data_IF_820300767672
#
_entry.id   IF_820300767672
#
_cell.length_a   1.000
_cell.length_b   1.000
_cell.length_c   1.000
_cell.angle_alpha   90.00
_cell.angle_beta   90.00
_cell.angle_gamma   90.00
#
_symmetry.space_group_name_H-M   'P 1'
#
loop_
_entity.id
_entity.type
_entity.pdbx_description
1 polymer ?
#
# COMPACT_ATOMS: atom_id res chain seq x y z
N UNK A 1 -30.75 34.90 45.84
CA UNK A 1 -31.53 34.24 44.03
C UNK A 1 -30.29 34.87 43.07
N UNK A 2 -29.10 33.95 42.84
CA UNK A 2 -28.52 33.70 41.70
C UNK A 2 -28.60 32.93 40.68
N UNK A 3 -29.59 33.16 39.85
CA UNK A 3 -29.71 32.15 38.52
C UNK A 3 -28.37 32.94 37.53
N UNK A 4 -27.96 31.91 37.38
CA UNK A 4 -26.71 31.78 36.23
C UNK A 4 -27.51 31.28 35.11
N UNK A 5 -27.30 32.89 33.55
CA UNK A 5 -27.91 32.64 32.83
C UNK A 5 -27.60 31.73 31.65
N UNK A 6 -26.70 31.28 31.12
CA UNK A 6 -26.22 30.28 30.48
C UNK A 6 -25.40 29.22 31.25
N UNK A 7 -26.85 28.13 31.33
CA UNK A 7 -27.02 26.75 31.28
C UNK A 7 -27.10 26.39 29.96
N UNK A 8 -26.43 26.15 28.91
CA UNK A 8 -26.55 25.79 27.69
C UNK A 8 -26.01 24.28 28.07
N UNK A 9 -27.26 23.69 27.85
CA UNK A 9 -27.77 22.05 28.08
C UNK A 9 -27.22 21.92 26.19
N UNK A 10 -25.80 21.34 26.20
CA UNK A 10 -25.10 20.65 25.49
C UNK A 10 -25.84 18.99 25.44
N UNK A 11 -26.79 18.80 24.60
CA UNK A 11 -26.97 17.40 23.90
C UNK A 11 -26.14 17.28 23.05
N UNK A 12 -25.27 16.52 23.62
CA UNK A 12 -23.93 15.81 22.96
C UNK A 12 -24.96 14.80 22.03
N UNK A 13 -25.43 15.18 20.87
CA UNK A 13 -25.94 13.93 20.02
C UNK A 13 -25.44 12.70 20.56
N UNK A 14 -25.63 11.34 20.47
CA UNK A 14 -25.12 9.86 20.57
C UNK A 14 -25.03 9.70 19.43
N UNK A 15 -23.24 10.21 19.36
CA UNK A 15 -22.99 9.54 17.65
C UNK A 15 -23.16 8.13 17.83
N UNK A 16 -23.29 7.20 18.46
CA UNK A 16 -22.76 5.94 17.86
C UNK A 16 -24.67 5.19 18.68
N UNK A 17 -24.86 4.59 17.82
CA UNK A 17 -25.97 3.28 18.18
C UNK A 17 -24.92 2.18 18.32
N UNK A 18 -25.11 1.48 19.66
CA UNK A 18 -24.13 0.68 19.94
C UNK A 18 -24.73 -1.21 19.68
N UNK A 19 -25.99 -1.13 19.51
CA UNK A 19 -26.64 -2.20 19.34
C UNK A 19 -26.70 -3.06 18.34
N UNK A 20 -25.90 -2.83 17.31
CA UNK A 20 -25.81 -4.04 15.50
C UNK A 20 -24.66 -4.10 15.24
N UNK A 21 -23.67 -3.88 15.55
CA UNK A 21 -22.14 -4.28 14.68
C UNK A 21 -21.05 -4.22 15.56
N UNK A 22 -21.32 -4.77 16.83
CA UNK A 22 -19.66 -5.16 17.74
C UNK A 22 -20.07 -5.79 18.83
N UNK A 23 -19.60 -7.74 18.08
CA UNK A 23 -19.16 -8.62 18.90
C UNK A 23 -18.13 -8.50 19.54
N UNK A 24 -18.30 -7.69 20.45
CA UNK A 24 -16.91 -8.05 22.00
C UNK A 24 -16.06 -7.15 22.27
N UNK A 25 -15.94 -5.60 21.60
CA UNK A 25 -15.48 -4.76 22.61
C UNK A 25 -15.87 -3.12 22.62
N UNK A 26 -16.61 -3.03 23.79
CA UNK A 26 -17.13 -2.39 24.44
C UNK A 26 -16.15 -0.97 25.08
N UNK A 27 -15.13 -1.53 25.06
CA UNK A 27 -14.20 -1.21 26.29
C UNK A 27 -13.03 -0.43 25.50
N UNK A 28 -12.64 -0.20 24.54
CA UNK A 28 -11.79 0.07 23.62
C UNK A 28 -11.64 1.66 23.39
N UNK A 29 -12.16 2.78 24.49
CA UNK A 29 -12.71 3.61 23.48
C UNK A 29 -11.97 4.59 23.90
N UNK A 30 -11.15 5.63 24.77
CA UNK A 30 -10.59 6.55 24.97
C UNK A 30 -8.86 6.43 24.08
N UNK A 31 -8.84 5.22 24.22
CA UNK A 31 -7.16 4.88 23.98
C UNK A 31 -6.80 4.79 22.54
N UNK A 32 -8.02 3.63 22.11
CA UNK A 32 -8.17 3.70 19.96
C UNK A 32 -8.25 4.86 19.70
N UNK A 33 -9.15 5.86 19.83
CA UNK A 33 -9.57 6.88 19.57
C UNK A 33 -8.30 8.34 19.64
N UNK A 34 -7.80 8.53 20.46
CA UNK A 34 -6.52 8.86 20.93
C UNK A 34 -5.87 9.24 20.12
N UNK A 35 -5.01 7.28 20.15
CA UNK A 35 -3.83 7.11 19.14
C UNK A 35 -4.50 7.26 17.24
N UNK A 36 -5.85 6.85 17.28
CA UNK A 36 -6.37 7.55 16.11
C UNK A 36 -5.97 8.89 15.94
N UNK A 37 -6.57 9.54 16.56
CA UNK A 37 -6.12 10.61 16.48
C UNK A 37 -5.04 11.55 16.11
N UNK A 38 -4.10 11.08 17.04
CA UNK A 38 -2.81 11.16 16.81
C UNK A 38 -2.06 10.48 15.50
N UNK A 39 -2.55 9.71 14.89
CA UNK A 39 -2.20 9.39 13.60
C UNK A 39 -2.18 10.78 12.99
N UNK A 40 -3.29 11.99 12.73
CA UNK A 40 -3.16 13.02 11.83
C UNK A 40 -2.15 13.98 12.38
N UNK A 41 -1.78 13.98 13.81
CA UNK A 41 -0.51 14.94 13.96
C UNK A 41 0.57 15.03 13.13
N UNK A 42 1.07 16.52 13.08
CA UNK A 42 1.79 17.33 12.37
C UNK A 42 3.22 16.33 13.14
N UNK A 43 3.33 16.13 14.06
CA UNK A 43 5.12 15.63 14.63
C UNK A 43 4.78 13.62 14.01
N UNK A 44 5.96 13.48 13.12
CA UNK A 44 5.83 12.39 13.27
C UNK A 44 6.35 11.44 14.33
N UNK A 45 6.55 11.52 15.33
CA UNK A 45 7.06 11.02 16.39
C UNK A 45 5.78 10.09 16.94
N UNK A 46 4.91 11.43 17.18
CA UNK A 46 3.48 11.04 17.92
C UNK A 46 2.45 10.11 16.80
N UNK A 47 2.55 10.45 15.57
CA UNK A 47 2.12 9.25 14.67
C UNK A 47 2.90 8.43 14.37
N UNK A 48 4.16 8.02 14.79
CA UNK A 48 4.46 6.26 15.01
C UNK A 48 4.25 5.78 16.35
N UNK A 49 3.76 6.62 17.37
CA UNK A 49 3.73 5.70 18.62
C UNK A 49 2.44 5.37 18.60
N UNK A 50 1.29 6.55 17.97
CA UNK A 50 0.06 6.28 17.68
C UNK A 50 0.01 4.95 16.78
N UNK A 51 0.73 4.90 15.36
CA UNK A 51 0.35 3.19 14.47
C UNK A 51 1.08 2.44 15.92
N UNK A 52 1.81 2.50 16.72
CA UNK A 52 2.40 1.44 17.21
C UNK A 52 1.92 1.03 18.15
N UNK A 53 0.76 1.63 18.95
CA UNK A 53 -0.70 1.64 19.98
C UNK A 53 -1.25 1.05 19.27
N UNK A 54 -1.73 1.25 18.07
CA UNK A 54 -3.52 0.79 17.48
C UNK A 54 -2.90 -0.48 17.11
N UNK A 55 -1.29 -1.14 16.61
CA UNK A 55 -1.12 -2.29 16.74
C UNK A 55 -1.22 -3.48 17.82
N UNK A 56 -0.45 -3.02 18.69
CA UNK A 56 -0.67 -3.65 20.21
C UNK A 56 -1.81 -3.70 20.48
N UNK A 57 -3.11 -2.84 20.42
CA UNK A 57 -4.17 -3.05 20.97
C UNK A 57 -4.67 -3.84 19.92
N UNK A 58 -4.17 -4.41 18.95
CA UNK A 58 -4.80 -5.37 17.74
C UNK A 58 -6.13 -4.80 17.13
N UNK A 59 -6.34 -3.50 17.17
CA UNK A 59 -7.17 -2.27 16.39
C UNK A 59 -7.56 -2.56 15.21
N UNK A 60 -6.44 -2.93 14.13
CA UNK A 60 -6.50 -3.02 12.62
C UNK A 60 -7.10 -3.61 12.29
N UNK A 61 -7.56 -5.38 13.14
CA UNK A 61 -8.00 -6.78 12.81
C UNK A 61 -9.10 -6.48 13.39
N UNK A 62 -9.75 -5.54 14.69
CA UNK A 62 -10.92 -5.77 14.91
C UNK A 62 -11.69 -4.34 14.93
N UNK A 63 -11.45 -3.94 14.32
CA UNK A 63 -12.38 -2.18 13.86
C UNK A 63 -11.94 -2.06 11.90
N UNK A 64 -12.86 -2.08 11.21
CA UNK A 64 -12.65 -1.61 9.99
C UNK A 64 -12.53 -0.01 9.90
N UNK A 65 -12.94 0.82 10.80
CA UNK A 65 -12.55 2.27 10.69
C UNK A 65 -10.94 2.39 11.00
N UNK A 66 -10.62 1.70 12.25
CA UNK A 66 -9.26 1.69 12.62
C UNK A 66 -8.84 1.49 11.23
N UNK A 67 -8.95 0.07 10.43
CA UNK A 67 -7.79 -0.19 9.17
C UNK A 67 -7.97 0.55 8.48
N UNK A 68 -9.38 1.00 7.96
CA UNK A 68 -9.19 2.59 6.98
C UNK A 68 -8.48 3.58 7.36
N UNK A 69 -8.01 4.21 8.85
CA UNK A 69 -7.80 5.43 9.14
C UNK A 69 -6.43 5.20 9.01
N UNK A 70 -5.63 4.08 9.28
CA UNK A 70 -4.42 3.55 8.54
C UNK A 70 -4.07 3.55 7.29
N UNK A 71 -4.93 2.95 6.56
CA UNK A 71 -4.88 2.88 5.31
C UNK A 71 -5.03 4.16 4.48
N UNK A 72 -5.44 5.41 4.95
CA UNK A 72 -4.97 6.94 4.64
C UNK A 72 -3.86 7.34 5.29
N UNK A 73 -2.83 6.36 5.62
CA UNK A 73 -2.13 6.84 6.07
C UNK A 73 -0.77 6.02 5.38
N UNK A 74 -1.39 5.38 4.14
CA UNK A 74 -0.35 4.84 2.99
C UNK A 74 0.37 6.24 2.03
N UNK A 75 0.15 7.26 2.31
CA UNK A 75 0.54 8.21 2.02
C UNK A 75 1.45 9.27 2.69
N UNK A 76 1.38 8.84 4.18
CA UNK A 76 2.45 9.81 4.75
C UNK A 76 4.10 9.90 4.98
N UNK A 77 4.32 11.25 4.83
CA UNK A 77 5.12 11.76 4.44
C UNK A 77 6.79 11.13 4.82
N UNK A 78 6.67 10.72 6.07
CA UNK A 78 7.83 9.82 6.55
C UNK A 78 7.78 8.40 5.43
N UNK A 79 8.57 7.84 4.92
CA UNK A 79 9.03 6.57 4.41
C UNK A 79 8.49 5.32 6.07
N UNK A 80 8.97 5.40 6.86
CA UNK A 80 9.11 4.85 8.16
C UNK A 80 7.94 4.74 8.37
N UNK A 81 7.21 5.27 8.32
CA UNK A 81 5.73 5.15 8.88
C UNK A 81 4.71 3.80 7.89
N UNK A 82 4.98 4.98 6.52
CA UNK A 82 4.67 4.06 5.13
C UNK A 82 4.84 2.58 5.19
N UNK A 83 6.37 2.39 5.46
CA UNK A 83 6.87 0.87 5.77
C UNK A 83 5.86 -0.16 7.25
N UNK A 84 5.88 0.75 7.92
CA UNK A 84 4.37 0.33 8.76
C UNK A 84 3.31 0.08 8.43
N UNK A 85 2.97 0.97 7.81
CA UNK A 85 1.00 0.90 7.33
C UNK A 85 1.16 -0.30 6.74
N UNK A 86 2.11 -0.46 5.46
CA UNK A 86 2.03 -1.18 4.39
C UNK A 86 2.23 -2.57 5.18
N UNK A 87 2.92 -2.88 5.56
CA UNK A 87 3.25 -4.03 6.73
C UNK A 87 2.24 -4.57 7.40
N UNK A 88 1.16 -3.88 8.34
CA UNK A 88 0.41 -3.87 9.06
C UNK A 88 -1.35 -3.96 8.31
N UNK A 89 -1.11 -3.58 7.21
CA UNK A 89 -2.50 -3.46 6.56
C UNK A 89 -2.09 -4.84 5.42
N UNK A 90 -1.20 -5.39 5.01
CA UNK A 90 -0.94 -6.34 4.10
C UNK A 90 -1.26 -7.35 5.62
N UNK A 91 -0.53 -7.28 6.94
CA UNK A 91 -0.99 -8.41 8.09
C UNK A 91 -2.54 -8.54 8.05
N UNK A 92 -3.18 -7.49 8.37
CA UNK A 92 -4.96 -7.75 7.60
C UNK A 92 -5.64 -8.48 7.54
N UNK A 93 -4.86 -8.21 5.86
CA UNK A 93 -5.09 -9.12 4.62
C UNK A 93 -4.60 -10.60 4.34
N UNK A 94 -3.70 -10.58 5.64
CA UNK A 94 -3.43 -12.21 5.44
C UNK A 94 -4.04 -12.95 6.45
N UNK A 95 -4.47 -14.31 6.47
CA UNK A 95 -4.37 -15.17 7.17
C UNK A 95 -3.37 -15.18 8.18
N UNK A 96 -3.99 -15.28 9.99
CA UNK A 96 -3.19 -15.81 10.85
C UNK A 96 -2.49 -16.69 10.92
N UNK A 97 -2.00 -17.19 11.87
CA UNK A 97 -1.62 -18.53 12.51
C UNK A 97 -2.25 -19.51 12.21
N UNK A 98 -3.48 -19.39 12.61
CA UNK A 98 -4.74 -21.00 12.30
C UNK A 98 -5.37 -20.51 10.99
N UNK A 99 -4.63 -20.14 10.53
CA UNK A 99 -5.02 -19.48 8.80
C UNK A 99 -6.74 -18.65 8.78
N UNK A 100 -6.81 -18.36 10.17
CA UNK A 100 -8.39 -17.48 9.68
C UNK A 100 -8.16 -16.21 9.45
N UNK A 101 -8.88 -15.27 8.59
CA UNK A 101 -8.66 -13.99 7.69
C UNK A 101 -9.15 -13.03 9.20
N UNK A 102 -8.96 -12.28 8.99
CA UNK A 102 -9.93 -10.72 9.47
C UNK A 102 -11.34 -11.04 9.82
N UNK A 103 -11.99 -10.46 10.20
CA UNK A 103 -13.43 -10.17 9.90
C UNK A 103 -13.65 -9.66 9.19
N UNK A 104 -15.39 -10.50 8.34
CA UNK A 104 -15.70 -9.86 6.73
C UNK A 104 -15.38 -8.39 7.00
N UNK A 105 -15.99 -7.65 7.68
CA UNK A 105 -16.37 -6.20 8.17
C UNK A 105 -14.90 -5.72 7.74
N UNK A 106 -13.88 -5.72 8.51
CA UNK A 106 -12.59 -4.99 8.29
C UNK A 106 -12.30 -5.18 6.81
N UNK A 107 -11.80 -6.70 6.46
CA UNK A 107 -11.50 -7.28 5.17
C UNK A 107 -12.42 -6.62 3.93
N UNK A 108 -13.31 -6.16 3.93
CA UNK A 108 -14.46 -5.55 2.68
C UNK A 108 -14.25 -4.12 2.74
N UNK A 109 -13.83 -3.86 4.27
CA UNK A 109 -13.52 -2.17 4.23
C UNK A 109 -12.84 -1.41 3.70
N UNK A 110 -11.43 -2.24 4.33
CA UNK A 110 -10.04 -2.26 3.44
C UNK A 110 -10.09 -2.73 2.19
N UNK A 111 -10.33 -3.78 1.29
CA UNK A 111 -10.48 -3.63 0.13
C UNK A 111 -11.57 -2.92 -0.72
N UNK A 112 -12.30 -2.37 -0.19
CA UNK A 112 -12.80 -1.46 -0.52
C UNK A 112 -12.15 0.03 -0.78
N UNK A 113 -11.77 0.25 -0.34
CA UNK A 113 -10.62 1.08 0.25
C UNK A 113 -9.58 1.39 -1.08
N UNK A 114 -9.10 -0.26 -0.66
CA UNK A 114 -7.82 -0.53 -1.63
C UNK A 114 -7.64 -0.38 -3.09
N UNK A 115 -9.17 -1.10 -3.60
CA UNK A 115 -9.93 -0.66 -5.01
C UNK A 115 -9.98 0.79 -5.25
N UNK A 116 -9.87 1.38 -4.71
CA UNK A 116 -10.16 2.84 -5.40
C UNK A 116 -8.43 3.86 -5.41
N UNK A 117 -7.89 2.72 -4.54
CA UNK A 117 -6.30 3.59 -5.24
C UNK A 117 -5.99 4.49 -6.17
N UNK A 118 -5.26 5.58 -6.58
CA UNK A 118 -4.72 6.15 -7.32
C UNK A 118 -3.28 6.44 -7.41
N UNK A 119 -2.90 6.72 -8.10
CA UNK A 119 -1.54 6.72 -8.52
C UNK A 119 -0.64 7.30 -7.46
N UNK A 120 -0.75 8.33 -5.98
CA UNK A 120 -0.27 8.45 -5.34
C UNK A 120 0.09 7.66 -4.05
N UNK A 121 -1.13 6.72 -4.06
CA UNK A 121 -0.99 5.52 -2.67
C UNK A 121 -0.07 4.47 -3.17
N UNK A 122 -0.43 4.12 -4.85
CA UNK A 122 0.42 3.18 -5.75
C UNK A 122 2.22 3.64 -5.55
N UNK A 123 2.30 4.70 -6.04
CA UNK A 123 3.61 5.16 -6.28
C UNK A 123 4.50 5.07 -4.53
N UNK A 124 3.74 5.30 -3.33
CA UNK A 124 3.66 5.28 -1.95
C UNK A 124 4.29 3.55 -1.77
N UNK A 125 3.33 3.13 -1.68
CA UNK A 125 3.39 1.54 -1.70
C UNK A 125 4.33 0.68 -2.81
N UNK A 126 4.68 0.86 -3.70
CA UNK A 126 6.08 1.20 -4.73
C UNK A 126 7.18 1.37 -4.14
N UNK A 127 7.45 2.59 -3.46
CA UNK A 127 8.23 3.06 -2.90
C UNK A 127 8.77 2.77 -1.59
N UNK A 128 8.16 2.00 -0.75
CA UNK A 128 7.95 1.12 0.17
C UNK A 128 9.03 -0.52 -0.21
N UNK A 129 8.05 -0.95 -1.16
CA UNK A 129 8.87 -2.44 -1.59
C UNK A 129 10.04 -2.13 -2.60
N UNK A 130 10.70 -1.05 -2.70
CA UNK A 130 11.58 -0.45 -3.83
C UNK A 130 12.77 -0.37 -2.49
N UNK A 131 12.44 0.53 -1.33
CA UNK A 131 13.09 0.68 -0.27
C UNK A 131 13.45 -0.78 0.99
N UNK A 132 12.37 -1.71 0.99
CA UNK A 132 12.64 -3.32 1.95
C UNK A 132 11.98 -4.00 1.04
N UNK A 133 12.95 -5.66 0.74
CA UNK A 133 12.57 -6.04 -0.02
C UNK A 133 11.44 -6.73 0.90
N UNK A 134 11.97 -7.02 1.85
CA UNK A 134 10.60 -7.79 3.20
C UNK A 134 9.35 -7.16 2.99
N UNK A 135 9.49 -6.21 3.12
CA UNK A 135 8.40 -5.81 2.71
C UNK A 135 7.23 -5.89 1.02
N UNK A 136 7.92 -6.22 0.09
CA UNK A 136 7.31 -6.90 -1.02
C UNK A 136 6.09 -7.83 -0.81
N UNK A 137 6.38 -8.61 -0.48
CA UNK A 137 4.76 -9.55 0.34
C UNK A 137 3.64 -8.62 0.03
N UNK A 138 4.09 -7.90 1.24
CA UNK A 138 2.51 -7.28 1.66
C UNK A 138 2.27 -6.20 0.77
N UNK A 139 2.94 -5.49 0.42
CA UNK A 139 3.04 -3.99 -0.99
C UNK A 139 2.31 -4.84 -2.02
N UNK A 140 2.64 -6.41 -2.89
CA UNK A 140 1.68 -6.99 -3.75
C UNK A 140 0.54 -7.33 -3.02
N UNK A 141 0.23 -7.84 -1.77
CA UNK A 141 -1.02 -8.04 -1.26
C UNK A 141 -2.02 -7.16 -1.44
N UNK A 142 -1.62 -5.45 -1.40
CA UNK A 142 -2.43 -4.33 -1.56
C UNK A 142 -2.91 -3.80 -2.30
N UNK A 143 -2.01 -4.22 -3.39
CA UNK A 143 -1.87 -4.14 -5.36
C UNK A 143 -2.91 -4.79 -5.18
N UNK A 144 -3.17 -6.67 -4.82
CA UNK A 144 -3.61 -7.32 -5.64
C UNK A 144 -5.46 -7.09 -5.12
N UNK A 145 -5.61 -6.26 -4.23
CA UNK A 145 -7.04 -5.60 -3.65
C UNK A 145 -7.35 -3.86 -4.67
N UNK A 146 -6.07 -4.22 -5.54
CA UNK A 146 -6.61 -2.52 -6.22
C UNK A 146 -6.23 -2.93 -8.03
N UNK A 147 -7.67 -3.26 -8.67
CA UNK A 147 -7.82 -3.64 -9.86
C UNK A 147 -7.29 -2.65 -11.21
N UNK A 148 -6.95 -1.72 -10.30
CA UNK A 148 -6.06 -0.47 -11.86
C UNK A 148 -4.93 -0.10 -11.34
N UNK A 149 -3.98 -1.15 -10.20
CA UNK A 149 -2.67 -0.93 -9.88
C UNK A 149 -1.43 -1.16 -11.26
N UNK A 150 -2.08 -1.89 -12.02
CA UNK A 150 -1.46 -2.53 -13.13
C UNK A 150 -0.70 -1.22 -14.09
N UNK A 151 -2.19 -0.70 -14.30
CA UNK A 151 -1.89 0.56 -15.34
C UNK A 151 -0.86 1.66 -14.82
N UNK A 152 -1.03 1.86 -13.60
CA UNK A 152 -0.23 2.77 -12.92
C UNK A 152 1.09 2.50 -12.34
N UNK A 153 1.61 1.15 -12.78
CA UNK A 153 2.75 0.61 -12.14
C UNK A 153 3.78 0.68 -13.77
N UNK A 154 2.76 0.51 -14.63
CA UNK A 154 3.27 0.27 -16.07
C UNK A 154 3.67 2.13 -16.52
N UNK A 155 2.78 3.18 -16.18
CA UNK A 155 2.99 4.46 -16.61
C UNK A 155 4.65 4.54 -15.33
N UNK A 156 4.71 4.16 -14.72
CA UNK A 156 5.45 4.14 -13.42
C UNK A 156 7.11 3.76 -14.40
N UNK A 157 6.87 2.74 -14.55
CA UNK A 157 7.78 1.77 -15.44
C UNK A 157 8.40 2.66 -16.78
N UNK A 158 7.49 3.06 -17.49
CA UNK A 158 7.75 3.51 -18.94
C UNK A 158 8.33 4.98 -18.14
N UNK A 159 8.20 5.94 -17.09
CA UNK A 159 8.86 7.32 -17.10
C UNK A 159 10.48 7.00 -16.95
N UNK A 160 11.51 7.73 -17.66
CA UNK A 160 12.90 7.81 -17.33
C UNK A 160 13.05 8.09 -16.33
N UNK A 161 12.46 9.33 -15.46
CA UNK A 161 12.21 10.31 -14.68
C UNK A 161 12.66 9.71 -13.40
N UNK A 162 11.77 8.48 -13.36
CA UNK A 162 11.82 7.41 -12.18
C UNK A 162 13.01 6.93 -11.67
N UNK A 163 13.58 6.71 -10.59
CA UNK A 163 14.61 6.31 -10.05
C UNK A 163 14.54 4.87 -10.32
N UNK A 164 16.00 3.96 -10.99
CA UNK A 164 15.89 2.88 -11.66
C UNK A 164 15.56 1.31 -10.87
N UNK A 165 15.54 1.43 -9.12
CA UNK A 165 15.10 0.73 -8.71
C UNK A 165 12.86 0.69 -8.45
N UNK A 166 12.79 1.93 -8.56
CA UNK A 166 11.43 1.83 -8.05
C UNK A 166 10.96 1.28 -10.03
N UNK A 167 11.50 1.79 -11.06
CA UNK A 167 11.21 0.94 -11.96
C UNK A 167 11.27 -0.65 -12.17
N UNK A 168 12.28 -0.60 -11.69
CA UNK A 168 12.85 -2.41 -11.58
C UNK A 168 11.63 -2.83 -10.65
N UNK A 169 11.16 -2.38 -9.29
CA UNK A 169 10.52 -2.74 -8.53
C UNK A 169 8.97 -3.18 -9.25
N UNK A 170 8.54 -1.77 -9.96
CA UNK A 170 7.30 -1.99 -10.84
C UNK A 170 6.94 -3.44 -11.58
N UNK A 171 8.14 -3.40 -12.26
CA UNK A 171 8.26 -4.92 -13.14
C UNK A 171 8.12 -6.09 -11.77
N UNK A 172 8.32 -5.95 -11.39
CA UNK A 172 8.18 -7.55 -9.89
C UNK A 172 6.77 -7.41 -9.58
N UNK A 173 6.28 -6.36 -9.28
CA UNK A 173 4.98 -6.28 -8.48
C UNK A 173 3.75 -6.02 -9.83
N UNK A 174 4.12 -5.78 -10.94
CA UNK A 174 3.23 -6.32 -12.30
C UNK A 174 3.08 -7.87 -11.47
N UNK A 175 4.18 -8.77 -12.19
CA UNK A 175 4.49 -9.92 -12.31
C UNK A 175 3.85 -10.77 -11.68
N UNK A 176 4.13 -10.29 -10.09
CA UNK A 176 3.81 -11.06 -8.49
C UNK A 176 2.43 -11.06 -8.44
N UNK A 177 2.24 -9.69 -9.13
CA UNK A 177 0.23 -9.40 -8.54
C UNK A 177 -0.30 -10.06 -9.79
N UNK A 178 0.02 -10.23 -11.09
CA UNK A 178 -0.92 -10.91 -12.08
C UNK A 178 -1.54 -9.53 -12.95
N UNK A 179 -0.67 -8.35 -13.11
CA UNK A 179 -1.39 -7.06 -13.50
C UNK A 179 -1.05 -7.59 -15.24
N UNK A 180 -2.11 -8.49 -16.56
CA UNK A 180 -2.60 -8.59 -17.19
C UNK A 180 -2.51 -6.91 -18.27
N UNK A 181 -3.23 -5.94 -17.21
CA UNK A 181 -3.39 -4.80 -18.48
C UNK A 181 -2.17 -4.42 -18.77
N UNK A 182 -1.13 -4.31 -17.86
CA UNK A 182 0.81 -3.94 -17.75
C UNK A 182 1.33 -4.56 -18.87
N UNK A 183 0.79 -6.19 -19.44
CA UNK A 183 1.50 -6.98 -20.19
C UNK A 183 2.03 -6.09 -21.52
N UNK A 184 1.73 -5.49 -22.49
CA UNK A 184 1.47 -5.02 -23.34
C UNK A 184 3.01 -3.82 -23.58
N UNK A 185 2.72 -3.47 -22.29
CA UNK A 185 3.86 -2.13 -22.16
C UNK A 185 4.90 -3.24 -21.85
N UNK A 186 5.13 -4.13 -21.00
CA UNK A 186 6.39 -5.25 -20.66
C UNK A 186 7.09 -5.46 -21.99
N UNK A 187 6.08 -6.35 -22.84
CA UNK A 187 6.58 -6.82 -24.34
C UNK A 187 7.45 -5.42 -25.03
N UNK A 188 6.62 -4.76 -24.88
CA UNK A 188 6.84 -3.60 -25.83
C UNK A 188 8.72 -2.77 -25.25
N UNK A 189 8.65 -3.02 -24.18
CA UNK A 189 10.00 -2.56 -23.30
C UNK A 189 11.02 -3.64 -23.45
N UNK A 190 10.76 -5.15 -23.70
CA UNK A 190 11.54 -6.42 -23.56
C UNK A 190 11.79 -6.31 -25.10
N UNK A 191 11.19 -5.35 -26.15
CA UNK A 191 11.40 -5.81 -27.92
C UNK A 191 12.71 -4.69 -27.78
N UNK A 192 12.19 -3.67 -27.40
CA UNK A 192 13.29 -1.77 -27.35
C UNK A 192 14.53 -2.34 -26.73
N UNK A 193 14.31 -3.07 -25.65
CA UNK A 193 15.81 -3.30 -24.53
C UNK A 193 16.73 -4.39 -25.47
N UNK A 194 15.97 -5.26 -25.89
CA UNK A 194 16.82 -6.75 -26.52
C UNK A 194 17.57 -6.80 -27.91
N UNK A 195 16.57 -5.30 -28.56
CA UNK A 195 16.67 -4.71 -29.68
C UNK A 195 18.36 -4.12 -29.66
N UNK A 196 18.41 -2.98 -28.66
CA UNK A 196 19.18 -2.40 -28.12
C UNK A 196 20.36 -3.17 -27.83
N UNK A 197 19.89 -3.78 -27.21
CA UNK A 197 21.28 -4.69 -26.56
C UNK A 197 22.50 -5.32 -27.68
N UNK A 198 21.00 -6.22 -28.43
CA UNK A 198 21.36 -7.48 -30.03
C UNK A 198 22.44 -6.21 -30.68
N UNK A 199 22.00 -4.92 -30.77
CA UNK A 199 22.62 -3.90 -32.22
C UNK A 199 23.74 -3.17 -31.46
N UNK A 200 24.12 -3.01 -30.57
CA UNK A 200 25.40 -2.44 -30.06
C UNK A 200 26.30 -4.01 -30.01
N UNK A 201 25.91 -5.11 -29.63
CA UNK A 201 26.98 -6.30 -29.87
C UNK A 201 27.76 -6.36 -31.02
N UNK A 202 26.44 -6.13 -32.07
CA UNK A 202 26.89 -5.98 -33.17
C UNK A 202 27.75 -4.93 -33.69
N UNK A 203 27.71 -3.89 -33.39
CA UNK A 203 28.53 -2.50 -33.63
C UNK A 203 29.13 -2.04 -32.39
N UNK A 204 30.92 -2.48 -32.66
CA UNK A 204 32.02 -2.35 -31.47
C UNK A 204 32.35 -0.65 -31.53
N UNK A 205 31.45 0.04 -32.38
CA UNK A 205 31.45 1.73 -31.87
C UNK A 205 30.03 2.15 -31.13
N UNK A 206 29.42 0.92 -30.70
CA UNK A 206 27.87 1.66 -30.75
C UNK A 206 28.44 2.00 -28.50
N UNK A 207 27.83 3.42 -28.40
CA UNK A 207 27.62 3.94 -26.99
C UNK A 207 27.61 2.49 -26.03
N UNK A 208 28.08 2.42 -25.09
CA UNK A 208 27.71 0.99 -24.33
C UNK A 208 26.29 1.41 -23.86
N UNK A 209 25.39 0.28 -23.35
CA UNK A 209 24.17 0.38 -22.68
C UNK A 209 24.22 0.70 -21.25
N UNK A 210 23.44 1.53 -21.03
CA UNK A 210 23.22 2.03 -19.26
C UNK A 210 22.89 0.34 -18.63
N UNK A 211 24.22 0.01 -17.30
CA UNK A 211 23.83 -0.63 -16.38
C UNK A 211 22.98 -1.32 -16.27
N UNK A 212 21.76 -0.14 -15.99
CA UNK A 212 20.51 -0.41 -15.87
C UNK A 212 19.38 -1.08 -16.90
N UNK A 213 19.72 -0.79 -17.91
CA UNK A 213 19.01 -1.18 -18.95
C UNK A 213 19.38 -3.01 -19.06
N UNK A 214 20.70 -3.23 -18.75
CA UNK A 214 20.96 -4.63 -19.18
C UNK A 214 20.61 -4.88 -18.00
N UNK A 215 20.11 -4.73 -16.62
CA UNK A 215 19.94 -5.34 -15.57
C UNK A 215 18.32 -5.52 -15.48
N UNK A 216 17.56 -4.70 -16.31
CA UNK A 216 16.35 -4.20 -16.06
C UNK A 216 15.56 -5.20 -17.01
N UNK A 217 16.08 -5.98 -18.48
CA UNK A 217 15.75 -7.19 -19.04
C UNK A 217 15.35 -8.52 -18.79
N UNK A 218 16.39 -9.05 -17.73
CA UNK A 218 16.02 -10.35 -17.11
C UNK A 218 14.56 -10.09 -16.10
N UNK A 219 14.52 -8.80 -15.91
CA UNK A 219 13.40 -8.75 -14.69
C UNK A 219 11.69 -8.74 -15.20
N UNK A 220 12.26 -7.52 -16.62
CA UNK A 220 10.99 -7.63 -17.19
C UNK A 220 10.38 -9.06 -18.43
N UNK A 221 11.62 -9.95 -18.33
CA UNK A 221 11.21 -11.80 -18.63
C UNK A 221 10.60 -12.36 -17.75
N UNK A 222 10.98 -12.50 -16.77
CA UNK A 222 10.48 -12.79 -15.56
C UNK A 222 9.17 -12.54 -15.27
N UNK A 223 8.93 -11.48 -15.10
CA UNK A 223 7.69 -10.82 -15.21
C UNK A 223 6.48 -11.52 -16.38
N UNK A 224 6.90 -11.42 -17.66
CA UNK A 224 6.57 -11.73 -18.54
C UNK A 224 5.65 -13.28 -18.42
N UNK A 225 6.81 -14.08 -17.90
CA UNK A 225 6.56 -15.56 -17.69
C UNK A 225 5.67 -15.99 -16.49
N UNK A 226 5.72 -15.11 -15.45
CA UNK A 226 4.82 -15.20 -14.37
C UNK A 226 3.21 -15.02 -15.30
N UNK A 227 3.04 -13.60 -15.92
CA UNK A 227 1.62 -13.19 -16.82
C UNK A 227 1.46 -14.10 -17.70
N UNK A 228 2.14 -15.06 -17.77
CA UNK A 228 2.32 -15.79 -19.21
C UNK A 228 1.82 -17.65 -18.48
N UNK A 229 1.82 -17.88 -17.36
CA UNK A 229 1.28 -18.72 -16.39
C UNK A 229 0.02 -18.71 -15.50
N UNK A 230 -0.19 -17.36 -15.29
CA UNK A 230 -1.37 -17.00 -14.85
C UNK A 230 -2.57 -17.08 -15.62
#
# INVERSE_FOLDING_TARGET
MDSDPLSFDLMQPSLFQIHDTTTGAVELFPTVWSAAENLASPDKNLRMVALDQLIELKAPILSPLVAYIIATRLTDPDLTIRKKVVKVLGEVLSRDKDGKPAPDAVYSHLTGYLSQMRFRPIYSILEVAASDIRLEKYAARLLNACPYGGGHLAVILADRKIPFDMRKEAVRLIGLVGYLDAFSVLEKLESRLATKLSGQQVMSFAPQSAPEETELLPVIRSALRMLQSA
#
